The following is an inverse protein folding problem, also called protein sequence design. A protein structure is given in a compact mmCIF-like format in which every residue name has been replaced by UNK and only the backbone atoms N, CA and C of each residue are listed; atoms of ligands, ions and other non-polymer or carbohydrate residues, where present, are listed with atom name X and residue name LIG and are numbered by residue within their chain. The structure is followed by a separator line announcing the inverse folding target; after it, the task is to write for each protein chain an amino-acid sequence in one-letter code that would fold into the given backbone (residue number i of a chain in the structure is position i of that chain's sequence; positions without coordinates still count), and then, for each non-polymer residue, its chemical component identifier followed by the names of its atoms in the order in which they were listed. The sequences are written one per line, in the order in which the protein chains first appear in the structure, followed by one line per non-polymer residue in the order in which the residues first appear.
data_IF_291913051973
#
_entry.id   IF_291913051973
#
_cell.length_a   1.000
_cell.length_b   1.000
_cell.length_c   1.000
_cell.angle_alpha   90.00
_cell.angle_beta   90.00
_cell.angle_gamma   90.00
#
_symmetry.space_group_name_H-M   'P 1'
#
loop_
_entity.id
_entity.type
_entity.pdbx_description
1 polymer ?
2 branched ?
3 non-polymer ?
4 water ?
#
# COMPACT_ATOMS: atom_id res chain seq x y z
N UNK A 3 -8.95 -12.79 12.63
CA UNK A 3 -7.73 -13.51 12.28
C UNK A 3 -6.66 -12.58 11.68
N UNK A 4 -7.02 -11.32 11.44
CA UNK A 4 -6.14 -10.33 10.82
C UNK A 4 -5.81 -9.21 11.79
N UNK A 5 -4.55 -8.75 11.78
CA UNK A 5 -4.22 -7.44 12.34
C UNK A 5 -4.79 -6.34 11.44
N UNK A 6 -4.80 -5.12 11.95
CA UNK A 6 -5.26 -3.98 11.17
C UNK A 6 -4.30 -3.67 10.01
N UNK A 7 -4.86 -3.18 8.89
CA UNK A 7 -4.03 -2.67 7.80
C UNK A 7 -3.08 -1.61 8.36
N UNK A 8 -1.85 -1.62 7.89
CA UNK A 8 -0.96 -0.48 8.12
C UNK A 8 -1.53 0.77 7.44
N UNK A 9 -1.03 1.95 7.79
CA UNK A 9 -1.38 3.14 7.01
C UNK A 9 -0.90 2.98 5.58
N UNK A 10 -1.57 3.66 4.68
CA UNK A 10 -1.08 3.73 3.30
C UNK A 10 0.28 4.41 3.26
N UNK A 11 1.17 3.88 2.45
CA UNK A 11 2.50 4.46 2.29
C UNK A 11 2.44 5.80 1.57
N UNK A 12 3.56 6.54 1.64
CA UNK A 12 3.76 7.63 0.71
C UNK A 12 3.70 7.11 -0.72
N UNK A 13 3.40 8.01 -1.63
CA UNK A 13 3.42 7.67 -3.06
C UNK A 13 4.86 7.33 -3.46
N UNK A 14 5.03 6.25 -4.24
CA UNK A 14 6.38 5.84 -4.64
C UNK A 14 7.05 6.86 -5.53
N UNK A 15 6.27 7.74 -6.15
CA UNK A 15 6.79 8.82 -6.97
C UNK A 15 6.48 10.13 -6.28
N UNK A 16 7.45 11.07 -6.26
CA UNK A 16 7.13 12.38 -5.71
C UNK A 16 6.57 13.32 -6.75
N UNK A 17 6.49 12.88 -8.00
CA UNK A 17 5.72 13.59 -9.01
C UNK A 17 5.39 12.54 -10.05
N UNK A 18 4.24 12.71 -10.68
CA UNK A 18 3.76 11.80 -11.68
C UNK A 18 3.23 10.53 -11.04
N UNK A 19 2.76 9.63 -11.90
CA UNK A 19 2.07 8.46 -11.38
C UNK A 19 2.98 7.54 -10.58
N UNK A 20 2.45 7.03 -9.50
CA UNK A 20 3.17 6.10 -8.64
C UNK A 20 2.21 5.14 -7.98
N UNK A 21 2.74 4.37 -7.03
CA UNK A 21 1.95 3.42 -6.25
C UNK A 21 2.00 3.79 -4.77
N UNK A 22 0.90 3.48 -4.07
CA UNK A 22 0.86 3.47 -2.61
C UNK A 22 0.46 2.07 -2.18
N UNK A 23 0.95 1.61 -1.05
CA UNK A 23 0.72 0.26 -0.57
C UNK A 23 0.41 0.31 0.91
N UNK A 24 -0.28 -0.72 1.38
CA UNK A 24 -0.48 -1.00 2.79
C UNK A 24 -0.49 -2.50 2.96
N UNK A 25 -0.30 -2.98 4.16
CA UNK A 25 -0.16 -4.40 4.39
C UNK A 25 -0.86 -4.78 5.68
N UNK A 26 -1.29 -6.04 5.76
CA UNK A 26 -1.77 -6.57 7.03
C UNK A 26 -1.26 -7.98 7.20
N UNK A 27 -1.05 -8.36 8.47
CA UNK A 27 -0.57 -9.68 8.85
C UNK A 27 -1.66 -10.43 9.58
N UNK A 28 -1.51 -11.74 9.59
CA UNK A 28 -2.33 -12.60 10.45
C UNK A 28 -1.93 -12.39 11.90
N UNK A 29 -2.88 -12.61 12.80
CA UNK A 29 -2.50 -12.56 14.21
C UNK A 29 -2.71 -13.91 14.88
N UNK A 38 -6.02 -18.41 8.44
CA UNK A 38 -5.38 -17.21 7.90
C UNK A 38 -4.06 -17.54 7.21
N UNK A 39 -4.02 -17.41 5.89
CA UNK A 39 -2.94 -18.04 5.13
C UNK A 39 -1.61 -17.32 5.33
N UNK A 40 -1.58 -16.01 5.09
CA UNK A 40 -0.36 -15.25 5.24
C UNK A 40 -0.65 -13.77 5.13
N UNK A 41 0.40 -12.95 4.95
CA UNK A 41 0.20 -11.50 4.83
C UNK A 41 -0.43 -11.11 3.50
N UNK A 42 -1.07 -9.94 3.52
CA UNK A 42 -1.75 -9.37 2.37
C UNK A 42 -1.28 -7.94 2.16
N UNK A 43 -1.26 -7.53 0.92
CA UNK A 43 -0.86 -6.19 0.54
C UNK A 43 -1.95 -5.62 -0.33
N UNK A 44 -2.25 -4.37 -0.18
CA UNK A 44 -3.12 -3.64 -1.07
C UNK A 44 -2.31 -2.55 -1.74
N UNK A 45 -2.58 -2.28 -3.00
CA UNK A 45 -1.83 -1.31 -3.78
C UNK A 45 -2.82 -0.47 -4.56
N UNK A 46 -2.52 0.83 -4.69
CA UNK A 46 -3.34 1.72 -5.49
C UNK A 46 -2.47 2.74 -6.19
N UNK A 47 -3.08 3.40 -7.18
CA UNK A 47 -2.52 4.49 -7.96
C UNK A 47 -2.33 5.72 -7.06
N UNK A 48 -1.29 6.50 -7.33
CA UNK A 48 -1.22 7.81 -6.69
C UNK A 48 -0.49 8.78 -7.61
N UNK A 49 -0.66 10.09 -7.36
CA UNK A 49 0.07 11.10 -8.13
C UNK A 49 -0.03 12.36 -7.28
N UNK A 50 1.08 12.80 -6.71
CA UNK A 50 1.01 13.90 -5.75
C UNK A 50 1.38 15.24 -6.37
N UNK A 51 1.97 15.24 -7.56
CA UNK A 51 2.35 16.52 -8.18
C UNK A 51 2.72 16.27 -9.64
N UNK A 52 2.56 17.28 -10.48
CA UNK A 52 3.09 17.19 -11.84
C UNK A 52 4.60 17.32 -11.81
N UNK A 53 5.29 16.52 -12.61
CA UNK A 53 6.72 16.68 -12.71
C UNK A 53 7.06 17.94 -13.50
N UNK A 54 8.18 18.60 -13.18
CA UNK A 54 8.61 19.87 -13.79
C UNK A 54 8.77 19.79 -15.30
X LIG B 1 10.63 13.72 -5.75
X LIG B 1 11.64 13.42 -6.84
X LIG B 1 11.16 13.90 -8.20
X LIG B 1 10.80 15.36 -8.18
X LIG B 1 9.77 15.58 -7.08
X LIG B 1 9.41 17.05 -6.92
X LIG B 1 11.92 12.01 -6.85
X LIG B 1 12.24 13.80 -9.10
X LIG B 1 11.99 16.12 -7.89
X LIG B 1 10.25 15.09 -5.83
X LIG B 2 12.91 13.53 -11.37
X LIG B 2 12.66 12.86 -12.71
X LIG B 2 12.05 11.48 -12.53
X LIG B 2 10.93 11.50 -11.52
X LIG B 2 10.48 10.09 -11.21
X LIG B 2 11.77 13.37 -10.38
X LIG B 2 13.16 14.93 -11.55
X LIG B 2 13.90 12.68 -13.41
X LIG B 2 11.50 11.10 -13.79
X LIG B 2 11.38 12.02 -10.27
X LIG B 2 9.38 10.22 -10.30
X LIG C 1 -8.10 -2.48 6.80
X LIG C 1 -8.71 -3.38 7.78
X LIG C 1 -9.90 -2.67 8.48
X LIG C 1 -10.88 -2.06 7.46
X LIG C 1 -10.16 -1.25 6.38
X LIG C 1 -9.70 0.11 6.79
X LIG C 1 -7.77 -3.67 8.76
X LIG C 1 -9.49 -1.69 9.37
X LIG C 1 -11.53 -3.10 6.81
X LIG C 1 -9.04 -1.98 5.86
X LIG C 1 -9.37 0.79 5.59
X LIG D 1 -5.16 4.90 3.58
X LIG D 1 -5.04 4.76 5.08
X LIG D 1 -4.97 6.15 5.75
X LIG D 1 -5.56 7.26 4.83
X LIG D 1 -6.75 6.69 3.99
X LIG D 1 -7.46 7.72 3.17
X LIG D 1 -3.83 4.21 5.38
X LIG D 1 -3.61 6.47 6.13
X LIG D 1 -6.00 8.38 5.61
X LIG D 1 -6.22 5.71 3.05
X LIG D 1 -6.55 8.77 2.89
#
# INVERSE_FOLDING_TARGET
HGAWDEWSPWSLCSSTCGRGFRDRTRTCRPPQFGGNPCEGPEKQTKFCNIALCP
FUC C1 C2 C3 C4 C5 C6 O2 O3 O4 O5
BGC C2 C3 C4 C5 C6 C1 O2 O3 O4 O5 O6
MAN C1 C2 C3 C4 C5 C6 O2 O3 O4 O5 O6
MAN C1 C2 C3 C4 C5 C6 O2 O3 O4 O5 O6
#
